data_IF_726410636616
#
_entry.id   IF_726410636616
#
_cell.length_a   1.000
_cell.length_b   1.000
_cell.length_c   1.000
_cell.angle_alpha   90.00
_cell.angle_beta   90.00
_cell.angle_gamma   90.00
#
_symmetry.space_group_name_H-M   'P 1'
#
loop_
_entity.id
_entity.type
_entity.pdbx_description
1 polymer ?
#
# COMPACT_ATOMS: atom_id res chain seq x y z
N UNK A 1 21.04 10.25 -40.70
CA UNK A 1 20.93 10.15 -39.39
C UNK A 1 19.52 10.04 -39.10
N UNK A 2 19.06 8.93 -38.39
CA UNK A 2 18.02 8.36 -37.89
C UNK A 2 17.55 9.30 -36.78
N UNK A 3 16.70 10.12 -36.86
CA UNK A 3 15.90 10.44 -35.49
C UNK A 3 15.23 9.18 -34.67
N UNK A 4 15.80 9.15 -34.00
CA UNK A 4 15.18 8.00 -32.63
C UNK A 4 14.22 8.83 -32.44
N UNK A 5 12.55 8.20 -32.47
CA UNK A 5 11.50 8.56 -32.16
C UNK A 5 11.66 8.54 -30.64
N UNK A 6 11.73 9.57 -29.74
CA UNK A 6 11.44 9.04 -28.37
C UNK A 6 10.21 8.97 -28.07
N UNK A 7 9.49 7.63 -28.13
CA UNK A 7 8.82 6.80 -27.62
C UNK A 7 8.14 7.94 -26.65
N UNK A 8 6.87 8.57 -26.69
CA UNK A 8 6.14 9.38 -25.17
C UNK A 8 5.93 7.93 -24.25
N UNK A 9 6.55 8.64 -23.25
CA UNK A 9 6.08 7.49 -22.08
C UNK A 9 4.63 7.46 -21.77
N UNK A 10 4.42 6.16 -21.47
CA UNK A 10 2.99 5.51 -21.45
C UNK A 10 2.57 6.03 -19.78
N UNK A 11 1.45 6.21 -19.69
CA UNK A 11 0.45 7.36 -19.11
C UNK A 11 1.09 8.74 -18.99
N UNK A 12 1.22 9.62 -19.53
CA UNK A 12 1.59 10.71 -19.32
C UNK A 12 1.23 11.51 -18.39
N UNK A 13 0.28 11.07 -18.11
CA UNK A 13 -0.58 12.05 -17.23
C UNK A 13 -0.60 11.64 -16.00
N UNK A 14 0.09 10.34 -15.67
CA UNK A 14 0.05 9.68 -14.35
C UNK A 14 -1.24 9.51 -13.62
N UNK A 15 -2.26 9.14 -14.32
CA UNK A 15 -3.67 9.08 -14.01
C UNK A 15 -3.70 7.72 -13.21
N UNK A 16 -4.80 7.36 -12.36
CA UNK A 16 -5.22 6.01 -11.54
C UNK A 16 -5.63 5.47 -12.90
N UNK A 17 -5.01 4.03 -13.09
CA UNK A 17 -5.36 3.28 -14.35
C UNK A 17 -6.08 2.29 -13.21
N UNK A 18 -7.36 1.37 -13.57
CA UNK A 18 -8.55 0.36 -13.25
C UNK A 18 -8.44 -0.67 -14.36
N UNK A 19 -7.74 -2.12 -13.61
CA UNK A 19 -7.56 -3.08 -14.50
C UNK A 19 -8.71 -4.16 -14.59
N UNK A 20 -8.97 -4.80 -15.37
CA UNK A 20 -10.33 -5.94 -15.50
C UNK A 20 -9.69 -7.41 -15.55
N UNK A 21 -8.95 -7.77 -15.10
CA UNK A 21 -8.11 -9.47 -15.66
C UNK A 21 -9.49 -9.75 -16.05
N UNK A 22 -8.98 -11.25 -17.33
CA UNK A 22 -9.84 -12.30 -17.26
C UNK A 22 -9.20 -13.33 -15.76
N UNK A 23 -9.76 -14.23 -15.98
CA UNK A 23 -9.35 -15.16 -14.65
C UNK A 23 -8.16 -15.99 -15.32
N UNK A 24 -7.81 -16.00 -16.54
CA UNK A 24 -6.05 -16.71 -17.09
C UNK A 24 -5.00 -15.71 -17.02
N UNK A 25 -5.90 -14.14 -16.89
CA UNK A 25 -4.92 -13.14 -16.65
C UNK A 25 -4.21 -13.35 -15.38
N UNK A 26 -5.59 -13.06 -14.17
CA UNK A 26 -5.14 -12.95 -13.11
C UNK A 26 -4.82 -14.53 -12.25
N UNK A 27 -4.79 -15.06 -12.73
CA UNK A 27 -3.99 -16.37 -12.15
C UNK A 27 -2.40 -16.31 -11.34
N UNK A 28 -2.26 -15.56 -12.46
CA UNK A 28 -0.13 -15.38 -12.40
C UNK A 28 -0.42 -13.81 -12.23
N UNK A 29 -0.13 -13.27 -10.70
CA UNK A 29 -0.17 -12.14 -9.36
C UNK A 29 0.95 -11.61 -10.41
N UNK A 30 2.56 -11.89 -10.86
CA UNK A 30 3.58 -11.73 -10.55
C UNK A 30 3.37 -10.86 -12.23
N UNK A 31 3.10 -12.23 -13.17
CA UNK A 31 3.21 -11.42 -14.23
C UNK A 31 1.81 -10.31 -15.20
N UNK A 32 1.16 -10.13 -14.22
CA UNK A 32 0.10 -9.41 -14.13
C UNK A 32 0.63 -7.90 -13.57
N UNK A 33 1.42 -7.75 -12.78
CA UNK A 33 1.72 -6.60 -11.80
C UNK A 33 2.69 -5.92 -13.03
N UNK A 34 3.27 -7.27 -13.75
CA UNK A 34 4.59 -6.60 -14.85
C UNK A 34 3.66 -5.90 -16.02
N UNK A 35 2.78 -6.98 -16.36
CA UNK A 35 1.92 -6.38 -17.41
C UNK A 35 1.15 -4.69 -17.40
N UNK A 36 1.09 -4.48 -16.09
CA UNK A 36 0.35 -3.72 -15.32
C UNK A 36 1.39 -2.15 -15.97
N UNK A 37 2.63 -2.04 -15.07
CA UNK A 37 3.57 -1.52 -15.18
C UNK A 37 4.34 -1.21 -16.61
N UNK A 38 3.95 -2.23 -17.68
CA UNK A 38 3.86 -1.98 -18.99
C UNK A 38 2.90 -1.17 -19.73
N UNK A 39 2.08 -0.94 -18.63
CA UNK A 39 0.81 0.42 -19.46
C UNK A 39 1.31 1.19 -18.83
N UNK A 40 2.30 2.01 -17.24
CA UNK A 40 2.22 2.97 -17.31
C UNK A 40 1.62 3.12 -15.72
N UNK A 41 0.88 1.70 -15.29
CA UNK A 41 0.10 2.05 -14.07
C UNK A 41 1.17 2.60 -13.04
N UNK A 42 2.42 2.36 -13.07
CA UNK A 42 2.76 2.51 -12.01
C UNK A 42 3.95 4.22 -11.58
N UNK A 43 2.82 4.90 -12.68
CA UNK A 43 3.71 5.96 -12.69
C UNK A 43 2.33 6.75 -11.99
N UNK A 44 1.53 6.44 -11.96
CA UNK A 44 0.49 7.24 -10.54
C UNK A 44 0.30 6.57 -9.10
N UNK A 45 1.57 5.91 -8.98
CA UNK A 45 1.98 5.58 -7.38
C UNK A 45 0.71 4.65 -7.14
N UNK A 46 -0.58 4.48 -7.69
CA UNK A 46 -1.69 3.35 -7.26
C UNK A 46 -2.23 3.00 -8.69
N UNK A 47 -2.59 1.50 -8.75
CA UNK A 47 -3.95 1.59 -10.06
C UNK A 47 -4.81 0.65 -8.78
N UNK A 48 -6.08 0.62 -9.41
CA UNK A 48 -6.79 -1.06 -9.06
C UNK A 48 -7.00 -1.46 -10.05
N UNK A 49 -7.47 -2.65 -9.38
CA UNK A 49 -7.67 -4.13 -10.22
C UNK A 49 -9.22 -5.04 -9.90
N UNK A 50 -9.74 -4.72 -10.50
CA UNK A 50 -11.03 -5.62 -10.26
C UNK A 50 -11.31 -7.15 -10.77
N UNK A 51 -11.10 -7.88 -9.72
CA UNK A 51 -10.70 -9.08 -10.21
C UNK A 51 -11.77 -10.33 -10.89
N UNK A 52 -11.60 -10.72 -11.21
CA UNK A 52 -13.29 -11.71 -12.38
C UNK A 52 -14.20 -11.99 -11.36
N UNK A 53 -15.35 -11.73 -11.66
CA UNK A 53 -16.71 -12.07 -10.99
C UNK A 53 -16.49 -13.38 -10.37
N UNK A 54 -16.60 -14.44 -11.04
CA UNK A 54 -16.34 -15.82 -10.57
C UNK A 54 -15.21 -16.00 -9.02
N UNK A 55 -14.42 -14.95 -8.94
CA UNK A 55 -13.16 -15.37 -8.35
C UNK A 55 -13.68 -14.96 -6.79
N UNK A 56 -13.59 -15.50 -5.84
CA UNK A 56 -13.77 -15.29 -4.22
C UNK A 56 -12.64 -15.77 -3.57
N UNK A 57 -11.83 -14.90 -2.69
CA UNK A 57 -10.76 -15.35 -2.06
C UNK A 57 -11.56 -16.18 -0.55
N UNK A 58 -12.95 -15.87 -0.26
CA UNK A 58 -13.89 -16.35 1.14
C UNK A 58 -15.28 -16.96 0.28
N UNK A 59 -15.47 -17.37 0.74
CA UNK A 59 -17.01 -18.32 0.25
C UNK A 59 -18.15 -17.24 1.22
N UNK A 60 -17.99 -17.37 2.56
CA UNK A 60 -18.71 -16.51 3.65
C UNK A 60 -17.63 -15.92 4.57
N UNK A 61 -18.48 -14.91 5.03
CA UNK A 61 -17.76 -13.70 5.65
C UNK A 61 -18.70 -14.21 7.50
N UNK A 62 -19.78 -14.63 7.50
CA UNK A 62 -20.70 -14.48 8.96
C UNK A 62 -19.72 -15.47 9.82
N UNK A 63 -18.47 -15.86 9.97
CA UNK A 63 -17.62 -16.07 11.07
C UNK A 63 -16.62 -15.12 11.59
N UNK A 64 -16.25 -14.19 10.71
CA UNK A 64 -15.45 -13.60 11.26
C UNK A 64 -15.86 -12.57 12.35
N UNK A 65 -17.22 -12.59 13.00
CA UNK A 65 -17.60 -11.61 13.73
C UNK A 65 -16.70 -12.22 15.48
N UNK A 66 -16.71 -13.13 15.59
CA UNK A 66 -16.01 -13.76 16.63
C UNK A 66 -14.19 -13.41 16.78
N UNK A 67 -13.54 -12.50 15.50
CA UNK A 67 -12.14 -12.27 15.75
C UNK A 67 -11.98 -11.05 16.83
N UNK A 68 -11.15 -11.11 17.42
CA UNK A 68 -10.63 -10.25 17.93
C UNK A 68 -9.54 -9.23 17.46
N UNK A 69 -9.87 -8.04 17.70
CA UNK A 69 -9.38 -6.53 17.45
C UNK A 69 -8.31 -6.19 18.52
N UNK A 70 -7.09 -6.79 19.07
CA UNK A 70 -6.04 -6.58 19.79
C UNK A 70 -6.16 -5.24 20.67
N UNK A 71 -6.12 -4.46 19.51
CA UNK A 71 -5.28 -3.25 20.07
C UNK A 71 -6.05 -1.81 19.12
N UNK A 72 -7.39 -1.60 19.22
CA UNK A 72 -7.85 -0.76 18.37
C UNK A 72 -7.62 0.09 18.57
N UNK A 73 -7.45 1.14 17.54
CA UNK A 73 -7.30 3.37 18.13
C UNK A 73 -7.68 3.77 17.29
N UNK A 74 -8.29 4.82 18.80
CA UNK A 74 -8.84 6.27 18.39
C UNK A 74 -8.05 7.21 17.77
N UNK A 75 -8.81 8.36 16.91
CA UNK A 75 -7.67 8.97 16.18
C UNK A 75 -8.43 10.13 16.55
N UNK A 76 -7.48 10.73 17.13
CA UNK A 76 -7.81 12.29 17.19
C UNK A 76 -7.17 12.61 15.97
N UNK A 77 -7.72 14.07 15.61
CA UNK A 77 -7.57 14.90 14.67
C UNK A 77 -7.27 15.94 15.35
N UNK A 78 -6.05 16.80 15.14
CA UNK A 78 -5.98 18.48 15.47
C UNK A 78 -5.33 19.13 13.82
N UNK A 79 -5.76 20.66 13.85
CA UNK A 79 -5.42 21.04 12.66
C UNK A 79 -6.77 21.81 12.17
N UNK A 80 -6.20 22.47 10.87
CA UNK A 80 -7.52 23.43 10.47
C UNK A 80 -6.89 23.73 8.95
N UNK A 81 -7.93 24.25 8.14
CA UNK A 81 -7.57 24.45 6.89
C UNK A 81 -6.63 23.62 5.70
N UNK A 82 -7.57 21.92 5.89
CA UNK A 82 -6.98 20.93 5.24
C UNK A 82 -5.50 20.65 5.39
N UNK A 83 -4.84 21.21 6.67
CA UNK A 83 -3.91 20.64 7.30
C UNK A 83 -3.80 20.36 8.94
N UNK A 84 -3.65 18.79 9.04
CA UNK A 84 -3.89 18.00 10.44
C UNK A 84 -2.77 17.39 10.70
N UNK A 85 -2.55 16.94 12.07
CA UNK A 85 -1.81 16.29 12.74
C UNK A 85 -2.92 14.66 13.34
N UNK A 86 -2.79 13.69 12.87
CA UNK A 86 -3.21 12.61 13.81
C UNK A 86 -2.76 11.84 15.09
N UNK A 87 -3.21 11.80 16.00
CA UNK A 87 -2.36 10.91 16.98
C UNK A 87 -3.18 9.77 17.29
N UNK A 88 -2.70 8.44 17.97
CA UNK A 88 -3.73 7.32 17.84
C UNK A 88 -3.53 7.22 19.66
N UNK A 89 -4.66 6.58 20.37
CA UNK A 89 -4.95 6.56 21.49
C UNK A 89 -5.22 4.79 21.36
N UNK A 90 -4.69 4.19 21.70
CA UNK A 90 -5.35 3.05 21.87
C UNK A 90 -6.52 2.51 23.01
N UNK A 91 -7.12 1.75 22.48
CA UNK A 91 -8.31 1.15 23.36
C UNK A 91 -8.03 0.09 23.69
N UNK A 92 -9.35 -0.81 24.42
CA UNK A 92 -9.55 -1.93 25.06
C UNK A 92 -9.73 -2.77 23.83
N UNK A 93 -9.43 -4.39 23.90
CA UNK A 93 -9.39 -5.12 22.93
C UNK A 93 -10.92 -5.42 23.03
N UNK A 94 -11.44 -5.36 21.70
CA UNK A 94 -12.85 -6.18 20.96
C UNK A 94 -13.22 -6.67 19.69
N UNK A 95 -14.45 -7.31 20.07
CA UNK A 95 -14.61 -8.31 18.75
C UNK A 95 -14.61 -7.61 17.56
N UNK A 96 -14.98 -8.12 16.49
CA UNK A 96 -15.30 -7.55 15.19
C UNK A 96 -16.94 -7.19 15.06
N UNK A 97 -17.55 -8.48 15.64
CA UNK A 97 -19.29 -8.01 16.25
C UNK A 97 -19.11 -6.83 16.91
N UNK A 98 -18.66 -5.85 18.34
CA UNK A 98 -18.65 -5.11 19.26
C UNK A 98 -18.60 -3.69 18.37
N UNK A 99 -16.96 -3.75 17.42
CA UNK A 99 -16.95 -2.81 16.39
C UNK A 99 -17.90 -2.59 15.48
N UNK A 100 -18.09 -3.70 14.87
CA UNK A 100 -19.48 -3.38 13.59
C UNK A 100 -20.59 -2.57 14.63
N UNK A 101 -21.10 -3.05 15.80
CA UNK A 101 -22.53 -2.68 16.34
C UNK A 101 -21.50 -0.97 16.74
N UNK A 102 -20.63 -0.73 17.07
CA UNK A 102 -19.72 0.17 17.25
C UNK A 102 -19.98 1.81 15.75
N UNK A 103 -19.24 1.18 15.12
CA UNK A 103 -19.18 1.44 13.82
C UNK A 103 -20.82 2.04 13.28
N UNK A 104 -21.84 1.10 13.48
CA UNK A 104 -23.10 1.41 13.06
C UNK A 104 -24.04 1.98 14.14
N UNK A 105 -23.74 2.65 14.79
CA UNK A 105 -24.43 3.79 16.06
C UNK A 105 -24.33 4.53 15.63
N UNK A 106 -25.15 5.71 15.90
CA UNK A 106 -25.80 6.70 15.65
C UNK A 106 -24.91 7.89 15.93
N UNK A 107 -23.82 7.54 16.60
CA UNK A 107 -22.21 8.38 16.79
C UNK A 107 -21.35 8.53 16.13
N UNK A 108 -20.95 7.21 15.44
CA UNK A 108 -20.31 6.84 14.33
C UNK A 108 -20.42 6.56 13.01
N UNK A 109 -21.81 6.15 12.69
CA UNK A 109 -22.11 5.89 11.38
C UNK A 109 -21.77 6.62 10.05
N UNK A 110 -22.25 6.27 9.12
CA UNK A 110 -21.82 7.21 7.92
C UNK A 110 -22.94 8.86 7.78
N UNK A 111 -22.70 9.67 7.73
CA UNK A 111 -23.73 10.62 7.24
C UNK A 111 -24.01 10.65 6.42
N UNK A 112 -25.72 10.63 6.22
CA UNK A 112 -26.93 10.78 4.68
C UNK A 112 -25.38 11.41 3.96
N UNK A 113 -25.60 10.84 2.28
CA UNK A 113 -24.54 11.93 0.97
C UNK A 113 -25.38 11.61 -0.02
N UNK A 114 -25.06 12.37 -0.69
CA UNK A 114 -25.85 12.48 -2.21
C UNK A 114 -24.73 11.75 -2.82
N UNK A 115 -23.36 11.88 -3.23
CA UNK A 115 -22.34 11.34 -3.48
C UNK A 115 -21.31 11.41 -2.89
N UNK A 116 -20.20 10.29 -3.52
CA UNK A 116 -18.74 10.02 -2.74
C UNK A 116 -18.40 11.47 -2.92
N UNK A 117 -18.69 12.53 -3.88
CA UNK A 117 -18.08 13.78 -3.58
C UNK A 117 -18.68 15.01 -2.51
N UNK A 118 -19.99 14.64 -1.99
CA UNK A 118 -20.58 15.32 -1.00
C UNK A 118 -19.57 14.56 0.35
N UNK A 119 -19.40 12.84 0.10
CA UNK A 119 -18.97 12.41 1.41
C UNK A 119 -17.54 12.67 1.80
N UNK A 120 -16.74 12.82 0.81
CA UNK A 120 -15.52 13.37 0.78
C UNK A 120 -15.56 14.86 1.29
N UNK A 121 -16.46 16.05 1.18
CA UNK A 121 -16.01 17.42 1.45
C UNK A 121 -16.91 16.93 3.00
N UNK A 122 -17.98 16.11 3.04
CA UNK A 122 -17.84 15.66 4.81
C UNK A 122 -16.79 15.26 5.73
N UNK A 123 -16.04 14.53 4.82
CA UNK A 123 -14.89 14.03 5.65
C UNK A 123 -13.68 15.01 5.99
N UNK A 124 -13.97 16.42 5.09
CA UNK A 124 -12.53 16.88 5.12
C UNK A 124 -13.02 17.90 6.29
N UNK A 125 -14.45 18.15 5.80
CA UNK A 125 -15.13 19.11 6.74
C UNK A 125 -15.22 18.76 8.45
N UNK A 126 -15.10 17.69 8.85
CA UNK A 126 -15.71 16.84 9.76
C UNK A 126 -14.58 16.24 10.36
N UNK A 127 -13.25 16.01 9.89
CA UNK A 127 -12.25 15.43 10.59
C UNK A 127 -12.15 15.22 11.97
N UNK A 128 -12.11 16.82 12.71
CA UNK A 128 -11.45 17.00 14.14
C UNK A 128 -12.61 17.02 14.88
N UNK A 129 -13.94 16.51 14.79
CA UNK A 129 -15.34 16.20 15.65
C UNK A 129 -15.00 14.89 16.35
N UNK A 130 -15.93 13.90 16.38
CA UNK A 130 -15.74 12.54 16.63
C UNK A 130 -15.08 11.83 16.73
N UNK A 131 -14.11 11.23 17.44
CA UNK A 131 -12.55 10.67 16.76
C UNK A 131 -13.20 9.14 16.79
N UNK A 132 -12.97 8.82 15.53
CA UNK A 132 -13.45 7.74 15.14
C UNK A 132 -12.39 6.63 16.00
N UNK A 133 -12.54 4.98 15.71
CA UNK A 133 -12.03 3.91 15.94
C UNK A 133 -11.55 2.96 14.58
N UNK A 134 -10.15 2.89 14.85
CA UNK A 134 -9.60 1.76 13.86
C UNK A 134 -9.24 0.44 14.23
N UNK A 135 -9.32 -0.76 14.09
CA UNK A 135 -9.06 -1.75 13.90
C UNK A 135 -7.95 -1.74 13.40
N UNK A 136 -6.61 -1.49 13.44
CA UNK A 136 -5.43 -1.77 12.32
C UNK A 136 -4.69 -3.17 13.28
N UNK A 137 -3.58 -3.07 11.91
CA UNK A 137 -2.39 -3.96 11.91
C UNK A 137 -3.05 -5.25 12.75
N UNK A 138 -4.28 -6.03 12.42
CA UNK A 138 -4.42 -7.09 12.76
C UNK A 138 -3.80 -7.97 12.55
N UNK A 139 -2.64 -8.94 12.53
CA UNK A 139 -2.08 -9.98 11.80
C UNK A 139 -3.01 -11.26 11.79
N UNK A 140 -2.69 -11.44 10.55
CA UNK A 140 -4.16 -12.87 10.04
C UNK A 140 -4.37 -12.81 8.39
N UNK A 141 -4.87 -13.95 7.61
CA UNK A 141 -5.79 -13.52 6.72
C UNK A 141 -6.97 -14.48 6.94
N UNK A 142 -7.68 -13.45 6.60
CA UNK A 142 -9.66 -14.24 6.08
C UNK A 142 -9.67 -15.17 4.59
N UNK A 143 -8.43 -15.21 4.05
CA UNK A 143 -8.55 -15.76 2.63
C UNK A 143 -8.91 -17.36 2.93
N UNK A 144 -9.49 -18.21 2.40
CA UNK A 144 -10.15 -19.54 2.47
C UNK A 144 -8.65 -20.33 2.32
N UNK A 145 -8.72 -21.82 3.04
CA UNK A 145 -7.62 -22.41 2.44
C UNK A 145 -8.03 -22.98 0.70
N UNK A 146 -6.69 -22.85 0.27
CA UNK A 146 -6.61 -23.37 -1.19
C UNK A 146 -6.85 -22.47 -1.97
N UNK A 147 -7.51 -20.87 -1.94
CA UNK A 147 -7.23 -20.09 -2.53
C UNK A 147 -5.51 -19.32 -2.69
N UNK A 148 -4.94 -19.68 -4.02
CA UNK A 148 -3.73 -19.92 -4.93
C UNK A 148 -3.63 -18.87 -5.47
N UNK A 149 -4.48 -18.09 -6.01
CA UNK A 149 -4.70 -16.68 -7.33
C UNK A 149 -4.63 -15.56 -5.97
N UNK A 150 -3.49 -14.53 -6.32
CA UNK A 150 -3.30 -13.22 -5.51
C UNK A 150 -3.77 -13.41 -4.12
N UNK A 151 -3.63 -14.36 -3.01
CA UNK A 151 -3.77 -14.80 -1.94
C UNK A 151 -2.26 -13.65 -0.97
N UNK A 152 -3.16 -13.18 -0.60
CA UNK A 152 -1.85 -11.66 0.36
C UNK A 152 -1.46 -12.00 1.34
N UNK A 153 -1.19 -13.19 1.70
CA UNK A 153 -0.65 -14.05 2.88
C UNK A 153 0.71 -14.97 2.01
N UNK A 154 0.56 -15.32 0.53
CA UNK A 154 1.66 -16.16 0.15
C UNK A 154 2.06 -14.98 -1.80
N UNK A 155 1.86 -14.15 -1.52
CA UNK A 155 1.94 -13.32 -3.25
C UNK A 155 2.93 -14.21 -3.81
N UNK A 156 4.74 -15.08 -3.68
CA UNK A 156 5.54 -15.05 -3.95
C UNK A 156 6.07 -14.48 -4.96
N UNK A 157 6.72 -13.41 -4.54
CA UNK A 157 7.48 -11.99 -5.10
C UNK A 157 9.15 -12.03 -4.55
N UNK A 158 9.77 -11.45 -4.63
CA UNK A 158 11.07 -11.27 -4.18
C UNK A 158 11.50 -11.17 -2.94
N UNK A 159 10.73 -10.51 -1.96
CA UNK A 159 10.68 -10.48 -1.14
C UNK A 159 10.73 -11.85 -0.07
N UNK A 160 9.96 -13.03 -0.84
CA UNK A 160 9.53 -14.29 -0.30
C UNK A 160 10.48 -15.33 -0.63
N UNK A 161 11.43 -14.68 -1.89
CA UNK A 161 12.83 -15.59 -2.38
C UNK A 161 13.83 -14.95 -1.02
N UNK A 162 13.53 -13.83 -0.45
CA UNK A 162 15.01 -13.44 0.80
C UNK A 162 14.36 -13.97 1.65
N UNK A 163 13.31 -14.32 2.28
CA UNK A 163 13.23 -15.05 3.47
C UNK A 163 13.06 -16.68 3.04
N UNK A 164 12.57 -17.34 2.10
CA UNK A 164 13.56 -18.99 1.79
C UNK A 164 14.25 -19.18 1.92
N UNK A 165 14.96 -18.57 1.04
CA UNK A 165 17.07 -18.16 1.23
C UNK A 165 17.47 -18.28 2.37
N UNK A 166 17.32 -16.63 3.02
CA UNK A 166 17.96 -16.76 3.40
C UNK A 166 17.32 -17.48 5.55
N UNK A 167 16.33 -17.26 5.39
CA UNK A 167 15.50 -17.29 6.65
C UNK A 167 15.26 -16.29 7.51
N UNK A 168 15.28 -15.43 6.92
CA UNK A 168 14.56 -13.87 7.59
C UNK A 168 13.22 -13.11 7.36
N UNK A 169 12.87 -13.83 8.34
CA UNK A 169 11.16 -13.05 8.47
C UNK A 169 10.91 -11.69 8.83
N UNK A 170 10.29 -11.28 8.04
CA UNK A 170 10.21 -9.35 8.37
C UNK A 170 8.65 -8.98 8.47
N UNK A 171 8.19 -9.10 9.97
CA UNK A 171 7.02 -9.59 11.03
C UNK A 171 6.11 -8.09 9.90
N UNK A 172 5.10 -8.09 9.46
CA UNK A 172 4.44 -6.91 8.84
C UNK A 172 4.60 -6.04 7.45
N UNK A 173 5.85 -6.74 6.81
CA UNK A 173 6.10 -6.93 6.06
C UNK A 173 5.94 -7.96 4.95
N UNK A 174 6.08 -9.29 4.89
CA UNK A 174 5.28 -10.49 4.07
C UNK A 174 4.06 -11.18 5.39
N UNK A 175 3.94 -10.66 6.09
CA UNK A 175 2.97 -11.23 6.94
C UNK A 175 1.57 -10.26 6.38
N UNK A 176 0.48 -11.16 6.50
CA UNK A 176 -0.94 -10.25 6.05
C UNK A 176 -1.14 -9.54 7.17
N UNK A 177 -1.98 -8.45 7.10
CA UNK A 177 -2.74 -7.16 7.84
C UNK A 177 -3.85 -7.44 8.06
N UNK A 178 -4.98 -7.18 8.61
CA UNK A 178 -6.72 -6.78 8.59
C UNK A 178 -7.13 -5.40 9.44
N UNK A 179 -7.81 -5.28 8.48
CA UNK A 179 -8.02 -3.68 8.61
C UNK A 179 -9.18 -3.67 9.16
N UNK A 180 -9.76 -3.44 10.07
CA UNK A 180 -11.46 -2.93 9.87
C UNK A 180 -11.57 -1.34 10.76
N UNK A 181 -12.11 -0.99 9.42
CA UNK A 181 -12.88 0.11 8.92
C UNK A 181 -14.27 0.93 9.90
N UNK A 182 -14.30 2.17 10.04
CA UNK A 182 -15.72 2.92 10.28
C UNK A 182 -15.53 3.97 9.60
N UNK A 183 -16.98 4.29 9.68
CA UNK A 183 -16.81 6.20 8.59
C UNK A 183 -15.28 7.13 9.79
N UNK A 184 -14.67 7.42 8.87
CA UNK A 184 -13.42 8.54 9.24
C UNK A 184 -12.50 8.02 9.33
N UNK A 185 -12.27 6.96 9.87
CA UNK A 185 -10.95 6.75 9.99
C UNK A 185 -9.85 6.58 9.06
N UNK A 186 -8.61 6.98 8.86
CA UNK A 186 -7.96 7.76 8.22
C UNK A 186 -6.75 6.82 7.98
N UNK A 187 -6.20 6.74 7.36
CA UNK A 187 -4.71 6.61 6.84
C UNK A 187 -3.97 7.64 5.80
N UNK A 188 -3.15 8.43 6.64
CA UNK A 188 -2.39 9.43 6.88
C UNK A 188 -1.13 9.31 5.70
N UNK A 189 -0.83 10.84 4.97
CA UNK A 189 0.20 10.52 4.08
C UNK A 189 1.52 9.70 4.15
N UNK A 190 1.78 8.84 3.57
CA UNK A 190 2.80 7.80 3.46
C UNK A 190 3.58 7.31 2.04
N UNK A 191 4.56 6.38 2.11
CA UNK A 191 5.38 5.36 1.65
C UNK A 191 4.92 4.31 2.01
N UNK A 192 4.92 2.99 2.10
CA UNK A 192 5.40 1.57 2.47
C UNK A 192 6.91 1.63 3.13
N UNK A 193 7.36 0.95 4.03
CA UNK A 193 8.34 0.46 4.74
C UNK A 193 9.38 0.10 3.35
N UNK A 194 10.46 0.90 3.67
CA UNK A 194 11.55 1.04 2.64
C UNK A 194 11.05 1.42 1.44
N UNK A 195 9.88 1.72 1.09
CA UNK A 195 9.25 2.18 -0.18
C UNK A 195 8.46 0.61 -1.03
N UNK A 196 8.24 0.08 -0.69
CA UNK A 196 7.83 -1.16 -0.62
C UNK A 196 6.45 -0.76 -1.91
N UNK A 197 6.15 -1.65 -2.87
CA UNK A 197 4.78 -2.46 -2.95
C UNK A 197 3.99 -2.09 -2.04
N UNK A 198 3.05 -2.14 -2.09
CA UNK A 198 1.70 -2.88 -1.19
C UNK A 198 0.89 -3.29 -2.19
N UNK A 199 -0.38 -4.48 -1.52
CA UNK A 199 -1.50 -5.06 -2.21
C UNK A 199 -2.31 -4.61 -0.75
N UNK A 200 -3.46 -3.85 -1.27
CA UNK A 200 -4.44 -4.18 -0.76
C UNK A 200 -6.10 -4.40 -1.02
N UNK A 201 -6.94 -5.60 -0.55
CA UNK A 201 -8.05 -5.95 -0.61
C UNK A 201 -9.20 -5.77 -0.12
N UNK A 202 -9.78 -5.11 -0.43
CA UNK A 202 -11.38 -4.48 0.35
C UNK A 202 -12.31 -5.88 0.57
N UNK A 203 -12.27 -6.36 1.23
CA UNK A 203 -12.89 -7.98 1.58
C UNK A 203 -14.80 -7.99 1.68
N UNK A 204 -15.14 -7.49 2.25
CA UNK A 204 -16.47 -6.43 2.37
C UNK A 204 -16.90 -5.35 2.87
N UNK A 205 -18.15 -4.76 3.17
CA UNK A 205 -18.05 -3.22 3.43
C UNK A 205 -18.44 -2.31 2.71
N UNK A 206 -18.62 -0.87 3.82
CA UNK A 206 -18.41 0.19 2.59
C UNK A 206 -17.35 0.45 2.00
N UNK A 207 -17.19 1.36 1.22
CA UNK A 207 -16.32 1.44 0.20
C UNK A 207 -14.79 2.38 1.03
N UNK A 208 -13.14 2.51 0.71
CA UNK A 208 -12.24 2.97 1.13
C UNK A 208 -11.77 4.12 -0.32
N UNK A 209 -12.28 5.77 0.08
CA UNK A 209 -11.28 6.51 -0.91
C UNK A 209 -9.67 6.65 -0.90
N UNK A 210 -9.02 6.70 -1.84
CA UNK A 210 -7.83 7.01 -1.85
C UNK A 210 -7.36 8.24 -2.64
N UNK A 211 -6.31 9.14 -2.20
CA UNK A 211 -5.55 9.69 -3.07
C UNK A 211 -3.88 9.19 -3.12
N UNK A 212 -3.20 9.75 -4.06
CA UNK A 212 -2.42 8.89 -4.79
C UNK A 212 -1.42 10.15 -5.36
N UNK A 213 0.02 10.72 -5.16
CA UNK A 213 0.71 11.35 -5.81
C UNK A 213 1.32 10.64 -6.65
N UNK A 214 1.86 10.82 -7.78
CA UNK A 214 3.07 10.03 -8.48
C UNK A 214 4.40 9.93 -8.13
N UNK A 215 5.41 8.86 -8.40
CA UNK A 215 6.23 8.65 -7.22
C UNK A 215 7.02 9.94 -7.91
N UNK A 216 7.14 10.33 -9.10
CA UNK A 216 8.09 11.31 -9.68
C UNK A 216 7.64 13.02 -9.15
N UNK A 217 6.46 13.11 -8.04
CA UNK A 217 6.12 14.04 -7.76
C UNK A 217 6.46 14.07 -6.00
N UNK A 218 6.93 12.85 -6.08
CA UNK A 218 7.01 12.42 -3.99
C UNK A 218 8.09 13.78 -3.29
N UNK A 219 8.70 13.85 -4.16
CA UNK A 219 9.88 14.82 -3.31
C UNK A 219 8.77 16.44 -2.91
N UNK A 220 8.03 16.54 -4.04
CA UNK A 220 7.52 18.00 -3.96
C UNK A 220 6.70 17.65 -2.45
N UNK A 221 5.76 16.80 -2.60
CA UNK A 221 4.75 16.95 -1.50
C UNK A 221 6.00 16.71 0.19
N UNK A 222 6.94 16.48 -0.32
CA UNK A 222 8.19 16.14 1.11
C UNK A 222 8.25 17.60 1.46
N UNK A 223 8.73 18.76 0.47
CA UNK A 223 9.33 20.09 0.44
C UNK A 223 7.74 20.78 1.35
N UNK A 224 6.63 20.30 0.53
CA UNK A 224 5.35 20.90 0.98
C UNK A 224 4.87 20.87 1.96
N UNK A 225 5.33 19.43 2.86
CA UNK A 225 4.92 18.85 4.39
C UNK A 225 5.91 19.50 4.97
N UNK A 226 7.58 19.84 4.87
CA UNK A 226 8.46 20.43 6.14
C UNK A 226 8.34 21.73 6.03
N UNK A 227 7.65 22.30 5.14
CA UNK A 227 7.03 23.79 5.28
C UNK A 227 5.83 23.73 6.20
N UNK A 228 5.02 23.09 5.99
CA UNK A 228 3.96 23.02 6.92
C UNK A 228 4.26 22.47 8.55
N UNK A 229 4.91 21.38 8.34
CA UNK A 229 5.35 20.79 9.74
C UNK A 229 6.70 20.82 10.33
N UNK A 230 7.06 22.04 10.29
CA UNK A 230 8.65 22.56 10.11
C UNK A 230 9.51 21.92 12.00
N UNK A 231 8.52 21.78 13.06
CA UNK A 231 8.34 21.36 14.30
C UNK A 231 8.66 19.29 14.06
N UNK A 232 7.83 18.76 13.37
CA UNK A 232 8.07 17.60 13.06
C UNK A 232 9.04 17.04 12.00
N UNK A 233 9.53 18.10 11.20
CA UNK A 233 10.27 17.51 10.19
C UNK A 233 11.70 18.06 10.93
N UNK A 234 12.04 18.78 11.81
CA UNK A 234 13.16 19.02 12.82
C UNK A 234 13.35 17.94 13.50
N UNK A 235 12.66 17.37 13.90
CA UNK A 235 12.52 16.24 15.00
C UNK A 235 13.00 15.06 14.28
N UNK A 236 12.24 14.75 12.61
CA UNK A 236 12.11 13.59 12.23
C UNK A 236 12.91 13.98 10.11
N UNK A 237 13.58 13.77 10.12
CA UNK A 237 13.91 13.88 8.37
C UNK A 237 12.79 12.94 7.58
N UNK A 238 12.24 12.13 8.08
CA UNK A 238 10.97 11.09 7.49
C UNK A 238 9.33 11.12 7.95
N UNK A 239 9.18 12.06 8.89
CA UNK A 239 8.15 12.39 9.87
C UNK A 239 7.57 11.84 9.21
N UNK A 240 6.52 12.14 7.77
CA UNK A 240 5.95 11.21 7.26
C UNK A 240 5.68 9.64 7.10
N UNK A 241 6.76 9.20 7.18
CA UNK A 241 6.70 7.71 7.95
C UNK A 241 5.82 7.08 9.50
N UNK A 242 5.87 8.53 10.05
CA UNK A 242 5.36 8.60 11.47
C UNK A 242 3.44 8.06 11.18
N UNK A 243 2.80 8.24 9.89
CA UNK A 243 1.74 7.89 9.13
C UNK A 243 1.04 9.29 10.27
N UNK A 244 1.23 10.24 10.33
CA UNK A 244 -0.06 11.44 11.18
C UNK A 244 -0.06 12.63 10.53
N UNK A 245 0.53 12.74 9.62
CA UNK A 245 0.40 14.08 8.32
C UNK A 245 -0.48 14.11 7.53
N UNK A 246 -1.93 14.78 7.58
CA UNK A 246 -2.82 14.95 6.81
C UNK A 246 -3.03 16.17 6.12
N UNK A 247 -2.98 16.19 4.63
CA UNK A 247 -3.24 17.08 3.83
C UNK A 247 -4.04 17.07 2.73
N UNK A 248 -5.23 17.83 2.53
CA UNK A 248 -6.52 18.10 2.02
C UNK A 248 -6.05 18.06 0.31
N UNK A 249 -6.73 17.43 -0.53
CA UNK A 249 -7.07 17.71 -1.98
C UNK A 249 -6.80 19.25 -2.37
N UNK A 250 -7.98 19.87 -1.36
CA UNK A 250 -7.49 21.71 -1.97
C UNK A 250 -6.34 22.17 -1.21
N UNK A 251 -5.46 21.91 -0.35
CA UNK A 251 -3.89 21.93 -0.45
C UNK A 251 -2.91 21.79 -1.23
N UNK A 252 -3.26 20.67 -1.40
CA UNK A 252 -2.67 20.09 -2.90
C UNK A 252 -2.92 21.13 -3.80
N UNK A 253 -3.89 20.98 -4.74
CA UNK A 253 -4.24 21.62 -5.58
C UNK A 253 -3.54 23.32 -5.12
N UNK A 254 -3.84 23.66 -4.44
CA UNK A 254 -3.49 25.05 -3.84
C UNK A 254 -2.16 25.16 -4.43
N UNK A 255 -1.37 24.49 -3.95
CA UNK A 255 0.52 24.49 -3.98
C UNK A 255 0.90 23.79 -5.23
N UNK A 256 0.19 23.32 -6.28
CA UNK A 256 0.18 23.00 -7.39
C UNK A 256 1.21 21.35 -7.29
N UNK A 257 0.24 20.22 -6.12
CA UNK A 257 1.11 18.91 -6.14
C UNK A 257 0.09 18.19 -6.93
N UNK A 258 0.63 17.80 -8.24
CA UNK A 258 -0.23 16.86 -9.17
C UNK A 258 -0.16 15.55 -7.71
N UNK A 259 -2.21 15.51 -7.75
CA UNK A 259 -2.69 14.13 -7.43
C UNK A 259 -3.67 13.64 -8.10
N UNK A 260 -3.91 12.41 -7.73
CA UNK A 260 -5.03 11.85 -8.11
C UNK A 260 -6.25 10.97 -7.43
N UNK A 261 -7.34 11.00 -7.63
CA UNK A 261 -8.14 10.15 -6.12
C UNK A 261 -8.85 8.74 -6.95
N UNK A 262 -9.63 8.46 -5.86
CA UNK A 262 -9.88 7.29 -6.24
C UNK A 262 -10.64 6.45 -5.58
N UNK A 263 -11.59 5.72 -5.44
CA UNK A 263 -12.61 5.07 -4.97
C UNK A 263 -12.76 3.55 -4.78
N UNK A 264 -12.20 2.64 -4.04
CA UNK A 264 -12.09 1.23 -3.49
C UNK A 264 -13.35 1.07 -3.31
N UNK A 265 -14.09 -0.03 -4.01
CA UNK A 265 -15.19 -0.66 -3.27
C UNK A 265 -15.06 -2.21 -2.94
N UNK A 266 -16.25 -2.71 -2.59
CA UNK A 266 -15.77 -4.17 -2.14
C UNK A 266 -15.73 -5.51 -3.44
N UNK A 267 -14.43 -6.21 -2.60
CA UNK A 267 -14.13 -7.39 -3.90
C UNK A 267 -13.26 -6.67 -4.72
N UNK A 268 -12.64 -5.24 -4.27
CA UNK A 268 -11.69 -5.28 -5.56
C UNK A 268 -10.18 -4.62 -4.60
N UNK A 269 -9.51 -4.77 -5.26
CA UNK A 269 -7.85 -4.55 -5.23
C UNK A 269 -6.93 -3.05 -5.70
N UNK A 270 -6.40 -2.65 -4.46
CA UNK A 270 -5.62 -1.42 -4.58
C UNK A 270 -4.10 -2.30 -4.35
N UNK A 271 -3.43 -1.68 -5.37
CA UNK A 271 -1.80 -1.94 -5.47
C UNK A 271 -1.24 0.04 -5.53
N UNK A 272 -0.13 -0.38 -4.57
CA UNK A 272 0.64 1.22 -3.93
C UNK A 272 1.82 0.30 -5.17
N UNK A 273 2.71 1.47 -5.38
CA UNK A 273 4.22 1.17 -6.31
C UNK A 273 5.00 2.12 -5.41
N UNK A 274 6.29 1.34 -5.74
CA UNK A 274 7.27 2.16 -4.74
C UNK A 274 7.52 3.80 -5.03
N UNK A 275 7.86 3.96 -3.78
CA UNK A 275 7.25 5.74 -3.07
C UNK A 275 6.51 6.36 -3.92
N UNK A 276 5.31 5.96 -3.92
CA UNK A 276 3.96 6.11 -4.53
C UNK A 276 3.32 6.58 -3.12
N UNK A 277 3.27 8.37 -2.92
CA UNK A 277 2.73 8.78 -1.65
C UNK A 277 1.04 8.28 -1.61
N UNK A 278 0.88 7.85 -0.68
CA UNK A 278 -0.91 7.70 -0.18
C UNK A 278 -1.68 8.11 1.17
N UNK A 279 -2.59 8.57 0.79
CA UNK A 279 -3.39 8.75 2.09
C UNK A 279 -4.60 8.48 1.65
N UNK A 280 -5.88 8.51 2.61
CA UNK A 280 -6.77 8.36 2.78
C UNK A 280 -7.88 7.82 3.48
N UNK A 281 -8.97 7.48 3.16
CA UNK A 281 -10.63 7.57 4.15
C UNK A 281 -11.28 6.44 4.25
N UNK A 282 -11.92 6.02 5.09
CA UNK A 282 -13.00 4.75 5.00
C UNK A 282 -13.89 5.37 5.02
N UNK A 283 -15.60 4.62 4.46
CA UNK A 283 -16.93 5.18 3.98
C UNK A 283 -17.75 4.86 5.52
N UNK A 284 -17.44 4.10 5.86
CA UNK A 284 -18.46 3.12 6.52
C UNK A 284 -17.37 1.85 7.50
N UNK A 285 -18.47 0.95 8.24
CA UNK A 285 -17.76 -0.31 8.60
C UNK A 285 -17.28 -1.05 7.41
N UNK A 286 -16.16 -1.41 7.25
CA UNK A 286 -15.65 -2.45 5.90
C UNK A 286 -14.12 -3.27 6.60
N UNK A 287 -13.83 -4.13 6.50
CA UNK A 287 -12.72 -5.04 6.17
C UNK A 287 -11.49 -4.80 5.03
N UNK A 288 -10.57 -4.42 5.25
CA UNK A 288 -9.34 -4.86 4.25
C UNK A 288 -8.46 -5.68 4.56
N UNK A 289 -7.72 -6.46 4.04
CA UNK A 289 -6.26 -6.92 4.37
C UNK A 289 -6.07 -6.52 3.13
N UNK A 290 -4.16 -6.30 3.61
CA UNK A 290 -2.93 -5.75 2.93
C UNK A 290 -1.63 -6.75 3.28
N UNK A 291 -0.90 -6.37 2.83
CA UNK A 291 0.32 -6.72 2.59
C UNK A 291 1.74 -5.90 1.95
N UNK A 292 3.28 -5.90 1.93
CA UNK A 292 4.22 -5.37 1.41
C UNK A 292 5.09 -6.43 0.64
N UNK A 293 4.69 -5.64 -0.80
CA UNK A 293 5.33 -7.10 -1.64
C UNK A 293 6.64 -6.16 -2.46
N UNK A 294 7.67 -7.17 -3.01
CA UNK A 294 8.58 -6.16 -4.22
C UNK A 294 8.46 -7.09 -5.34
N UNK A 295 9.38 -6.39 -6.70
CA UNK A 295 9.93 -7.13 -7.62
C UNK A 295 11.13 -6.30 -7.99
N UNK A 296 11.65 -6.88 -9.13
CA UNK A 296 14.04 -5.94 -9.30
C UNK A 296 13.62 -4.72 -9.16
N UNK A 297 12.35 -4.25 -10.02
CA UNK A 297 12.62 -2.36 -9.45
C UNK A 297 12.56 -2.28 -8.73
N UNK A 298 11.91 -2.48 -7.40
CA UNK A 298 12.05 -1.82 -6.10
C UNK A 298 13.18 -1.66 -5.65
N UNK A 299 14.79 -2.60 -5.94
CA UNK A 299 15.62 -2.46 -5.42
C UNK A 299 16.31 -1.41 -5.37
N UNK A 300 16.01 -0.82 -6.27
CA UNK A 300 16.99 0.90 -6.33
C UNK A 300 16.23 1.46 -5.67
N UNK A 301 14.82 1.68 -5.03
CA UNK A 301 14.15 2.38 -4.45
C UNK A 301 14.66 2.27 -2.96
N UNK A 302 14.58 0.44 -2.46
CA UNK A 302 14.86 0.20 -1.39
C UNK A 302 16.18 0.40 -0.70
N UNK A 303 16.81 0.71 -1.94
CA UNK A 303 18.83 1.27 -1.37
C UNK A 303 18.68 2.73 -1.06
N UNK A 304 17.77 3.61 -1.88
CA UNK A 304 18.05 4.57 -1.09
C UNK A 304 16.48 5.36 -0.12
N UNK A 305 16.43 4.31 0.35
CA UNK A 305 14.60 5.08 0.87
C UNK A 305 14.82 5.38 2.21
N UNK A 306 14.26 6.95 2.02
CA UNK A 306 15.11 7.70 3.66
C UNK A 306 14.15 6.92 4.70
N UNK A 307 14.93 7.01 5.78
CA UNK A 307 14.17 6.28 6.85
C UNK A 307 13.44 7.07 8.03
N UNK A 308 13.07 6.96 8.85
CA UNK A 308 13.03 7.57 10.39
C UNK A 308 13.91 7.28 11.14
N UNK A 309 13.72 8.33 11.94
CA UNK A 309 15.66 8.25 12.42
C UNK A 309 15.14 8.58 13.83
N UNK A 310 13.92 9.17 14.18
CA UNK A 310 13.96 8.94 15.54
C UNK A 310 12.99 8.12 16.40
N UNK A 311 12.57 7.03 15.79
CA UNK A 311 11.99 5.77 16.52
C UNK A 311 13.02 4.41 16.08
N UNK A 312 12.95 3.59 17.37
CA UNK A 312 13.88 2.61 17.12
C UNK A 312 13.36 1.37 16.66
N UNK A 313 11.95 1.36 16.52
CA UNK A 313 10.76 0.32 16.39
C UNK A 313 9.94 -0.14 14.99
N UNK A 314 11.37 1.17 13.85
CA UNK A 314 10.88 1.04 11.98
C UNK A 314 11.40 -0.28 11.58
N UNK A 315 10.80 -0.42 10.56
CA UNK A 315 10.96 -1.58 9.84
C UNK A 315 12.45 -1.10 9.23
N UNK A 316 13.49 -2.16 8.96
CA UNK A 316 14.38 -1.81 8.47
C UNK A 316 15.01 -2.99 7.75
N UNK A 317 14.95 -3.05 6.34
CA UNK A 317 15.48 -4.31 5.47
C UNK A 317 16.81 -4.39 4.98
N UNK A 318 17.37 -5.09 5.11
CA UNK A 318 19.10 -5.30 4.86
C UNK A 318 18.89 -5.33 3.38
N UNK A 319 19.35 -4.64 2.54
CA UNK A 319 19.14 -4.35 1.19
C UNK A 319 20.54 -5.36 0.16
N UNK A 320 21.42 -5.84 1.01
CA UNK A 320 22.87 -6.46 0.26
C UNK A 320 22.24 -7.28 0.43
N UNK A 321 21.03 -8.82 0.33
CA UNK A 321 20.94 -9.44 -0.15
C UNK A 321 20.47 -9.60 -2.11
N UNK A 322 19.60 -8.61 -1.46
CA UNK A 322 18.98 -7.95 -3.02
C UNK A 322 19.86 -7.44 -3.91
N UNK A 323 21.06 -6.87 -3.72
CA UNK A 323 21.83 -6.08 -4.36
C UNK A 323 22.82 -7.52 -4.72
N UNK A 324 23.52 -8.06 -3.93
CA UNK A 324 24.36 -9.27 -4.21
C UNK A 324 23.45 -9.99 -5.07
N UNK A 325 22.31 -10.63 -5.44
CA UNK A 325 21.71 -11.68 -5.84
C UNK A 325 21.25 -11.10 -7.51
N UNK A 326 20.13 -9.69 -7.62
CA UNK A 326 19.35 -9.49 -8.01
C UNK A 326 20.38 -8.27 -8.97
N UNK A 327 21.43 -7.50 -8.84
CA UNK A 327 22.34 -6.53 -9.09
C UNK A 327 23.82 -6.96 -9.24
N UNK A 328 24.10 -7.91 -9.44
CA UNK A 328 25.99 -8.40 -9.21
C UNK A 328 26.84 -7.44 -9.55
N UNK A 329 26.76 -7.22 -10.48
CA UNK A 329 27.43 -6.10 -11.18
C UNK A 329 27.80 -4.21 -10.69
N UNK A 330 26.92 -4.45 -9.73
CA UNK A 330 26.73 -2.97 -9.32
C UNK A 330 27.14 -3.53 -7.65
N UNK A 331 26.92 -4.79 -7.13
CA UNK A 331 27.06 -4.56 -6.03
C UNK A 331 28.56 -4.11 -5.21
N UNK A 332 29.84 -4.05 -6.09
CA UNK A 332 30.73 -3.79 -5.46
C UNK A 332 30.80 -2.39 -4.76
N UNK A 333 30.34 -1.47 -6.54
CA UNK A 333 30.72 -0.14 -5.92
C UNK A 333 29.41 0.01 -4.95
N UNK A 334 28.51 -0.54 -5.02
CA UNK A 334 27.02 -0.59 -4.02
C UNK A 334 27.70 -0.10 -2.18
N UNK A 335 28.59 -1.19 -1.98
CA UNK A 335 29.29 -1.93 -0.69
C UNK A 335 30.45 -0.43 -0.37
N UNK A 336 31.05 0.30 -1.34
CA UNK A 336 31.90 1.36 -1.55
C UNK A 336 31.05 2.75 -1.15
N UNK A 337 29.90 2.52 -1.48
CA UNK A 337 29.17 4.18 -1.39
C UNK A 337 29.21 4.88 -2.59
N UNK A 338 29.49 4.27 -3.98
CA UNK A 338 29.53 5.07 -5.28
C UNK A 338 29.10 4.53 -6.01
N UNK A 339 27.62 3.96 -5.92
CA UNK A 339 26.59 2.83 -6.25
C UNK A 339 25.47 4.89 -6.84
N UNK A 340 25.87 6.01 -7.55
CA UNK A 340 24.96 6.69 -7.17
C UNK A 340 24.60 6.95 -8.63
N UNK A 341 22.99 7.10 -8.41
CA UNK A 341 22.23 7.50 -9.48
C UNK A 341 20.88 7.73 -8.91
N UNK A 342 20.17 8.62 -10.17
CA UNK A 342 18.72 8.95 -9.78
C UNK A 342 17.77 8.03 -10.17
N UNK A 343 17.10 7.80 -9.91
CA UNK A 343 15.75 6.84 -9.85
C UNK A 343 14.67 7.44 -10.99
N UNK A 344 15.00 6.47 -12.07
CA UNK A 344 13.68 7.27 -13.04
C UNK A 344 12.43 6.24 -12.99
N UNK A 345 11.76 7.11 -12.45
CA UNK A 345 10.65 6.44 -12.16
C UNK A 345 9.12 6.35 -13.26
N UNK A 346 9.70 6.53 -14.65
CA UNK A 346 9.03 6.17 -15.52
C UNK A 346 9.35 4.59 -16.18
N UNK A 347 10.42 3.93 -15.48
CA UNK A 347 10.93 2.91 -16.27
C UNK A 347 10.08 1.54 -15.64
N UNK A 348 9.55 0.67 -16.39
CA UNK A 348 8.63 -0.33 -15.38
C UNK A 348 9.44 -1.28 -15.18
N UNK A 349 8.87 -2.48 -14.57
CA UNK A 349 9.57 -3.82 -14.20
C UNK A 349 10.10 -4.75 -14.97
N UNK A 350 10.95 -5.11 -15.31
CA UNK A 350 11.56 -6.37 -16.04
C UNK A 350 10.20 -7.37 -15.76
N UNK A 351 10.03 -7.80 -16.80
CA UNK A 351 8.83 -9.19 -16.44
C UNK A 351 9.05 -9.99 -16.19
N UNK A 352 10.43 -10.84 -16.02
CA UNK A 352 11.20 -11.53 -15.14
C UNK A 352 12.41 -11.65 -15.13
N UNK A 353 13.40 -12.29 -14.21
CA UNK A 353 14.67 -11.62 -14.41
C UNK A 353 15.29 -13.01 -14.13
N UNK A 354 16.63 -13.70 -14.63
CA UNK A 354 16.85 -15.01 -14.63
C UNK A 354 16.87 -15.49 -13.40
N UNK A 355 17.10 -15.21 -12.42
CA UNK A 355 17.09 -15.24 -10.94
C UNK A 355 16.08 -15.89 -10.57
N UNK A 356 14.80 -15.01 -11.02
CA UNK A 356 13.28 -15.06 -10.35
C UNK A 356 12.66 -16.19 -11.09
N UNK A 357 13.13 -16.65 -12.57
CA UNK A 357 12.68 -18.18 -13.68
C UNK A 357 12.95 -19.20 -12.52
N UNK A 358 14.57 -18.76 -12.06
CA UNK A 358 15.00 -20.23 -11.95
C UNK A 358 14.69 -20.21 -9.89
N UNK A 359 14.19 -19.63 -9.30
CA UNK A 359 13.99 -19.37 -8.09
C UNK A 359 12.19 -19.95 -8.41
N UNK A 360 11.04 -19.55 -9.00
CA UNK A 360 9.76 -20.23 -9.60
C UNK A 360 9.88 -21.06 -9.82
N UNK A 361 11.11 -21.73 -10.79
CA UNK A 361 11.15 -23.17 -11.35
C UNK A 361 11.97 -24.31 -10.17
N UNK A 362 12.16 -23.70 -9.29
CA UNK A 362 12.75 -24.74 -8.27
C UNK A 362 11.64 -24.89 -7.30
N UNK A 363 10.85 -23.85 -6.67
CA UNK A 363 9.69 -24.06 -6.15
C UNK A 363 8.38 -24.78 -7.04
N UNK A 364 8.06 -24.69 -8.58
CA UNK A 364 7.10 -25.60 -8.85
C UNK A 364 7.78 -26.88 -8.95
N UNK A 365 8.89 -27.00 -8.92
CA UNK A 365 9.12 -28.77 -8.57
C UNK A 365 8.99 -29.13 -7.23
N UNK A 366 9.59 -28.72 -6.01
CA UNK A 366 8.81 -29.29 -4.95
C UNK A 366 7.86 -29.41 -4.52
N UNK A 367 6.63 -28.23 -5.05
CA UNK A 367 5.30 -27.97 -4.83
C UNK A 367 4.80 -29.18 -5.54
N UNK A 368 5.57 -29.94 -6.91
CA UNK A 368 5.04 -31.40 -7.57
C UNK A 368 5.53 -32.58 -6.62
N UNK A 369 6.40 -32.39 -5.97
CA UNK A 369 6.78 -33.41 -5.16
C UNK A 369 6.37 -33.86 -3.82
N UNK A 370 5.74 -32.74 -3.06
CA UNK A 370 4.83 -32.15 -2.08
C UNK A 370 3.35 -32.80 -2.68
N UNK A 371 2.98 -32.74 -3.49
CA UNK A 371 1.42 -33.26 -3.99
C UNK A 371 1.33 -34.57 -4.14
N UNK A 372 2.49 -35.36 -4.33
CA UNK A 372 2.95 -36.77 -4.94
C UNK A 372 2.74 -37.82 -3.62
N UNK A 373 3.36 -37.04 -2.81
CA UNK A 373 3.20 -37.97 -1.23
C UNK A 373 1.67 -37.66 -0.90
#
# INVERSE_FOLDING_TARGET
MEVAEVESPLNPSCKIMTFRPSMEEFREFNKYLAYMESKGAHRAGLAKVIPPKEWKPRQCYDDIDNLLIPAPIQQMVTGQSGLFTQYNIQKKAMTVKEFRQLANSGKYCTPRYLDYEDLERKYWKNLTFVAPIYGADINGSIYDEGVDEWNIARLNTVLDVVEEECGISIEGVNTPYLYFGMWKTTFAWHTEDMDLYSINYLHFGEPKSWYAIPPEHGKRLERLAQGFFPSSSQGCDAFLRHKMTLISPSVLKKYGIPFDKITQEAGEFMITFPYGYHAGFNHGFNCAESTNFATVRWIDYGKVAKLCTCRKDMVKISMDIFVRKFQPDRYQLWKQGKDIYTIDHTKPTPASTPEVKAWLQRRRKVRKASRRL
#
